data_IF_463124755728
#
_entry.id   IF_463124755728
#
_cell.length_a   1.000
_cell.length_b   1.000
_cell.length_c   1.000
_cell.angle_alpha   90.00
_cell.angle_beta   90.00
_cell.angle_gamma   90.00
#
_symmetry.space_group_name_H-M   'P 1'
#
loop_
_entity.id
_entity.type
_entity.pdbx_description
1 polymer ?
#
# COMPACT_ATOMS: atom_id res chain seq x y z
N UNK A 1 26.08 28.97 -11.26
CA UNK A 1 25.95 27.33 -11.46
C UNK A 1 25.13 26.99 -10.39
N UNK A 2 23.74 27.23 -11.02
CA UNK A 2 22.69 26.37 -9.93
C UNK A 2 23.03 24.81 -9.84
N UNK A 3 23.04 24.68 -8.69
CA UNK A 3 23.10 23.07 -8.29
C UNK A 3 21.11 22.38 -8.11
N UNK A 4 21.43 21.75 -9.72
CA UNK A 4 20.29 21.25 -9.51
C UNK A 4 19.71 20.05 -8.56
N UNK A 5 19.34 20.59 -7.22
CA UNK A 5 18.82 19.22 -6.35
C UNK A 5 17.77 18.50 -7.12
N UNK A 6 18.03 16.91 -7.22
CA UNK A 6 17.78 16.29 -7.85
C UNK A 6 16.85 15.40 -6.79
N UNK A 7 15.36 15.85 -6.61
CA UNK A 7 14.51 15.32 -5.75
C UNK A 7 14.62 13.90 -6.42
N UNK A 8 14.57 12.67 -5.38
CA UNK A 8 14.86 11.05 -6.16
C UNK A 8 13.25 11.10 -6.17
N UNK A 9 12.36 10.03 -7.14
CA UNK A 9 11.31 10.06 -7.37
C UNK A 9 10.59 9.36 -6.27
N UNK A 10 9.66 9.95 -5.70
CA UNK A 10 9.12 9.12 -4.55
C UNK A 10 8.19 8.26 -5.06
N UNK A 11 9.11 7.01 -4.58
CA UNK A 11 8.11 5.59 -5.49
C UNK A 11 7.08 5.43 -4.24
N UNK A 12 6.40 5.40 -4.90
CA UNK A 12 5.18 4.69 -3.93
C UNK A 12 4.65 3.16 -4.17
N UNK A 13 5.16 3.12 -2.60
CA UNK A 13 5.14 1.36 -2.20
C UNK A 13 3.80 0.81 -3.61
N UNK A 14 4.55 -0.54 -4.01
CA UNK A 14 3.85 -1.54 -4.73
C UNK A 14 2.81 -2.42 -3.79
N UNK A 15 1.74 -3.19 -4.12
CA UNK A 15 0.94 -3.90 -3.64
C UNK A 15 1.28 -5.22 -2.90
N UNK A 16 2.55 -5.40 -3.13
CA UNK A 16 2.95 -6.44 -2.94
C UNK A 16 3.75 -6.01 -1.78
N UNK A 17 4.62 -4.80 -1.99
CA UNK A 17 5.14 -4.22 -0.49
C UNK A 17 4.81 -3.98 0.59
N UNK A 18 3.65 -3.42 0.18
CA UNK A 18 2.32 -3.20 1.25
C UNK A 18 2.06 -4.21 1.66
N UNK A 19 1.46 -5.52 1.06
CA UNK A 19 1.15 -6.68 1.55
C UNK A 19 2.38 -7.44 2.24
N UNK A 20 3.48 -7.74 2.15
CA UNK A 20 4.83 -7.77 2.97
C UNK A 20 4.71 -7.38 3.73
N UNK A 21 4.65 -5.64 3.99
CA UNK A 21 4.59 -5.42 5.10
C UNK A 21 3.34 -4.95 6.16
N UNK A 22 2.17 -5.70 5.64
CA UNK A 22 1.12 -5.89 6.22
C UNK A 22 1.23 -7.24 7.31
N UNK A 23 2.04 -8.18 6.62
CA UNK A 23 2.01 -9.68 7.00
C UNK A 23 3.16 -9.54 8.03
N UNK A 24 4.14 -8.55 8.29
CA UNK A 24 5.01 -8.23 9.46
C UNK A 24 4.40 -7.50 9.80
N UNK A 25 3.47 -6.74 10.18
CA UNK A 25 3.01 -6.11 11.00
C UNK A 25 1.20 -7.20 12.08
N UNK A 26 1.40 -8.16 11.07
CA UNK A 26 0.70 -9.61 11.77
C UNK A 26 1.75 -10.00 12.64
N UNK A 27 2.62 -10.48 12.33
CA UNK A 27 3.37 -11.61 13.06
C UNK A 27 4.08 -10.69 14.07
N UNK A 28 4.68 -9.57 14.02
CA UNK A 28 4.26 -8.80 15.09
C UNK A 28 3.78 -8.18 15.98
N UNK A 29 2.53 -8.19 15.76
CA UNK A 29 1.03 -8.11 16.58
C UNK A 29 1.08 -9.48 17.99
N UNK A 30 1.57 -10.91 16.55
CA UNK A 30 0.85 -11.98 17.53
C UNK A 30 1.90 -12.68 18.74
N UNK A 31 3.25 -11.75 18.39
CA UNK A 31 4.30 -12.05 19.79
C UNK A 31 4.07 -11.53 21.18
N UNK A 32 3.85 -12.68 21.64
CA UNK A 32 3.55 -12.68 23.52
C UNK A 32 4.29 -12.04 23.86
N UNK A 33 5.40 -11.34 23.24
CA UNK A 33 5.96 -10.07 24.12
C UNK A 33 5.33 -8.44 24.11
N UNK A 34 4.46 -8.96 23.46
CA UNK A 34 3.93 -7.44 22.83
C UNK A 34 3.21 -6.70 24.05
N UNK A 35 3.62 -5.28 24.31
CA UNK A 35 2.90 -4.22 25.12
C UNK A 35 1.96 -3.64 23.91
N UNK A 36 0.91 -2.89 25.49
CA UNK A 36 -0.64 -2.70 24.84
C UNK A 36 -0.29 -1.30 23.93
N UNK A 37 0.84 -0.70 24.06
CA UNK A 37 1.11 0.92 23.70
C UNK A 37 1.52 0.29 22.19
N UNK A 38 2.67 -0.50 22.64
CA UNK A 38 2.82 -1.19 20.65
C UNK A 38 1.85 -1.72 20.00
N UNK A 39 0.90 -2.63 20.72
CA UNK A 39 -0.39 -3.02 19.83
C UNK A 39 -1.23 -2.07 19.74
N UNK A 40 -1.37 -0.78 19.99
CA UNK A 40 -2.06 0.49 19.23
C UNK A 40 -1.28 0.79 17.87
N UNK A 41 -0.31 1.06 18.49
CA UNK A 41 0.82 1.47 17.32
C UNK A 41 1.12 0.88 15.87
N UNK A 42 1.21 -0.99 16.09
CA UNK A 42 0.84 -1.44 15.08
C UNK A 42 -0.58 -1.73 14.40
N UNK A 43 -1.51 -1.52 15.42
CA UNK A 43 -2.70 -1.69 14.80
C UNK A 43 -3.21 -0.30 13.67
N UNK A 44 -2.70 1.06 14.31
CA UNK A 44 -2.96 2.25 13.56
C UNK A 44 -2.29 1.84 11.91
N UNK A 45 -0.98 1.77 11.95
CA UNK A 45 0.12 1.24 10.97
C UNK A 45 -0.85 0.07 10.24
N UNK A 46 -1.31 -1.13 10.75
CA UNK A 46 -2.01 -1.53 9.64
C UNK A 46 -2.74 -1.18 9.07
N UNK A 47 -4.11 -0.46 10.07
CA UNK A 47 -4.76 0.64 9.07
C UNK A 47 -4.56 1.42 8.45
N UNK A 48 -3.38 2.06 8.61
CA UNK A 48 -3.05 2.97 6.96
C UNK A 48 -2.63 2.12 6.12
N UNK A 49 -2.17 0.96 5.88
CA UNK A 49 -1.04 0.23 5.48
C UNK A 49 -2.58 -0.38 4.57
N UNK A 50 -3.60 -1.03 5.10
CA UNK A 50 -5.21 -1.19 4.43
C UNK A 50 -5.46 -0.14 3.61
N UNK A 51 -5.58 1.24 4.25
CA UNK A 51 -6.19 2.13 3.43
C UNK A 51 -5.05 2.65 2.03
N UNK A 52 -3.96 2.09 2.75
CA UNK A 52 -3.00 2.54 1.25
C UNK A 52 -3.33 1.82 0.06
N UNK A 53 -3.39 -0.22 0.70
CA UNK A 53 -4.05 -0.93 -0.52
C UNK A 53 -5.43 -0.69 -0.87
N UNK A 54 -6.03 -0.52 -0.32
CA UNK A 54 -7.91 -0.12 -1.05
C UNK A 54 -7.82 1.00 -2.07
N UNK A 55 -6.50 1.98 -1.93
CA UNK A 55 -6.64 3.35 -2.52
C UNK A 55 -6.45 3.16 -3.36
N UNK A 56 -4.68 1.98 -4.34
CA UNK A 56 -4.15 1.80 -5.12
C UNK A 56 -5.13 0.06 -5.82
N UNK A 57 -5.53 -0.02 -5.46
CA UNK A 57 -6.68 -1.34 -6.25
C UNK A 57 -7.78 -0.34 -6.52
N UNK A 58 -8.56 0.43 -6.18
CA UNK A 58 -9.58 1.47 -6.71
C UNK A 58 -8.63 2.52 -7.84
N UNK A 59 -7.91 2.62 -7.77
CA UNK A 59 -7.15 3.24 -8.84
C UNK A 59 -7.02 2.47 -10.22
N UNK A 60 -6.49 0.74 -10.02
CA UNK A 60 -5.74 -0.11 -10.75
C UNK A 60 -7.56 -0.50 -11.27
N UNK A 61 -8.49 -0.61 -10.22
CA UNK A 61 -9.68 -0.68 -10.82
C UNK A 61 -10.16 0.39 -12.11
N UNK A 62 -10.57 1.50 -11.40
CA UNK A 62 -10.60 2.75 -12.17
C UNK A 62 -9.73 2.89 -13.68
N UNK A 63 -8.12 2.29 -13.64
CA UNK A 63 -7.96 2.48 -14.89
C UNK A 63 -8.40 1.09 -15.67
N UNK A 64 -8.59 -0.15 -15.55
CA UNK A 64 -9.49 -0.98 -16.13
C UNK A 64 -10.25 -0.69 -16.34
N UNK A 65 -11.21 -0.09 -16.03
CA UNK A 65 -12.76 0.75 -16.07
C UNK A 65 -12.53 1.44 -17.81
N UNK A 66 -11.79 2.38 -17.74
CA UNK A 66 -11.06 3.38 -18.26
C UNK A 66 -10.49 2.71 -19.61
N UNK A 67 -9.81 1.66 -19.39
CA UNK A 67 -9.51 1.03 -20.54
C UNK A 67 -10.55 0.29 -21.03
N UNK A 68 -11.38 -0.40 -20.74
CA UNK A 68 -13.10 -0.63 -21.37
C UNK A 68 -13.31 0.38 -21.87
N UNK A 69 -13.88 1.21 -21.57
CA UNK A 69 -14.87 2.41 -22.02
C UNK A 69 -13.70 2.92 -23.92
N UNK A 70 -12.29 2.25 -23.78
CA UNK A 70 -11.70 2.56 -25.07
C UNK A 70 -11.63 1.37 -26.19
N UNK A 71 -13.20 0.26 -25.84
CA UNK A 71 -13.34 -0.73 -26.49
C UNK A 71 -13.04 -2.03 -26.72
N UNK A 72 -12.36 -2.39 -25.67
CA UNK A 72 -11.98 -4.43 -25.94
C UNK A 72 -12.01 -4.65 -24.70
N UNK A 73 -12.70 -5.44 -23.95
CA UNK A 73 -13.04 -6.14 -23.15
C UNK A 73 -12.15 -7.72 -23.13
N UNK A 74 -11.98 -7.73 -22.01
CA UNK A 74 -11.17 -9.27 -21.46
C UNK A 74 -12.48 -9.98 -20.60
N UNK A 75 -12.74 -10.63 -21.37
CA UNK A 75 -13.35 -12.49 -20.51
C UNK A 75 -12.34 -12.45 -19.78
N UNK A 76 -12.36 -12.66 -18.61
CA UNK A 76 -11.60 -13.67 -17.91
C UNK A 76 -11.34 -15.51 -18.16
#
# INVERSE_FOLDING_TARGET
MGAEEYTEPQHEPSLEEMFSELEGVIEMMERDDLSLERSFDLYNRGMELLKECSKTIGEVEKKVLAMDEDGETYEF
#
